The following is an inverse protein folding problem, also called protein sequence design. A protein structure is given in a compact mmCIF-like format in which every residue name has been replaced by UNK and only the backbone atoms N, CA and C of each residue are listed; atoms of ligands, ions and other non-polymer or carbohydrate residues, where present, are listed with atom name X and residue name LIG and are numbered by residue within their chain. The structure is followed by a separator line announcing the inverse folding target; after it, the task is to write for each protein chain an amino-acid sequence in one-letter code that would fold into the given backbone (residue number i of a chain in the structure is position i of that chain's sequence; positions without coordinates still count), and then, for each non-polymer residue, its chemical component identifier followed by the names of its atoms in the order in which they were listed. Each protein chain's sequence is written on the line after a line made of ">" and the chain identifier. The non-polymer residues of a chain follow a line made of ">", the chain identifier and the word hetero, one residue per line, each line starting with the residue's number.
data_IF_007789911226
#
_entry.id   IF_007789911226
#
_cell.length_a   1.000
_cell.length_b   1.000
_cell.length_c   1.000
_cell.angle_alpha   90.00
_cell.angle_beta   90.00
_cell.angle_gamma   90.00
#
_symmetry.space_group_name_H-M   'P 1'
#
loop_
_entity.id
_entity.type
_entity.pdbx_description
1 polymer ?
#
# COMPACT_ATOMS: atom_id res chain seq x y z
N UNK A 1 16.45 0.04 1.64
CA UNK A 1 17.05 -1.79 2.09
C UNK A 1 16.72 -1.04 3.72
N UNK A 2 17.45 -0.01 4.22
CA UNK A 2 17.76 -0.06 6.03
C UNK A 2 16.37 -0.23 6.73
N UNK A 3 15.24 0.11 6.28
CA UNK A 3 14.42 -0.21 6.83
C UNK A 3 13.25 -2.04 6.44
N UNK A 4 13.68 -2.35 5.38
CA UNK A 4 13.36 -3.92 5.36
C UNK A 4 14.55 -4.30 6.47
N UNK A 5 15.90 -4.17 6.55
CA UNK A 5 16.35 -4.95 7.82
C UNK A 5 15.91 -4.50 8.78
N UNK A 6 15.47 -3.52 9.53
CA UNK A 6 15.54 -3.05 11.06
C UNK A 6 13.94 -3.86 11.00
N UNK A 7 12.87 -4.07 9.79
CA UNK A 7 11.95 -4.56 9.79
C UNK A 7 12.61 -6.33 9.73
N UNK A 8 13.34 -6.35 9.88
CA UNK A 8 13.50 -8.25 9.50
C UNK A 8 13.12 -8.65 8.11
N UNK A 9 12.68 -8.04 7.13
CA UNK A 9 11.68 -8.16 5.90
C UNK A 9 13.11 -8.41 4.80
N UNK A 10 13.33 -9.88 4.77
CA UNK A 10 13.68 -10.52 3.36
C UNK A 10 13.18 -11.02 2.40
N UNK A 11 13.86 -10.84 1.19
CA UNK A 11 13.66 -11.42 -0.29
C UNK A 11 12.18 -11.24 -0.76
N UNK A 12 11.28 -12.35 -1.83
CA UNK A 12 10.61 -11.54 -2.26
C UNK A 12 8.65 -12.07 -0.93
N UNK A 13 9.10 -11.79 0.46
CA UNK A 13 8.01 -11.57 1.06
C UNK A 13 6.59 -11.00 0.76
N UNK A 14 5.24 -10.97 1.58
CA UNK A 14 4.66 -10.20 1.88
C UNK A 14 5.25 -9.66 3.04
N UNK A 15 4.58 -8.37 3.28
CA UNK A 15 4.37 -7.32 4.15
C UNK A 15 2.88 -7.06 4.62
N UNK A 16 2.47 -6.74 5.62
CA UNK A 16 1.47 -6.19 6.12
C UNK A 16 1.65 -4.51 6.26
N UNK A 17 1.13 -3.64 5.44
CA UNK A 17 0.59 -2.28 5.05
C UNK A 17 -0.05 -1.75 5.81
N UNK A 18 -0.44 -0.61 7.07
CA UNK A 18 -1.45 -0.52 7.77
C UNK A 18 -1.27 1.20 8.20
N UNK A 19 -2.72 1.20 7.78
CA UNK A 19 -2.98 3.42 8.22
C UNK A 19 -3.52 2.70 9.18
N UNK A 20 -4.71 4.47 9.01
CA UNK A 20 -5.24 4.60 10.67
C UNK A 20 -7.11 3.70 10.15
N UNK A 21 -7.23 3.77 8.79
CA UNK A 21 -8.21 2.76 8.53
C UNK A 21 -8.15 1.50 7.68
N UNK A 22 -7.20 1.03 7.48
CA UNK A 22 -7.40 -0.05 6.76
C UNK A 22 -5.97 -0.62 7.11
N UNK A 23 -5.53 -1.90 6.67
CA UNK A 23 -4.54 -2.79 6.06
C UNK A 23 -4.72 -3.53 4.71
N UNK A 24 -3.61 -3.73 4.30
CA UNK A 24 -3.19 -4.22 2.96
C UNK A 24 -2.05 -5.34 3.26
N UNK A 25 -2.14 -6.76 2.65
CA UNK A 25 -1.02 -7.22 2.38
C UNK A 25 -0.45 -7.31 1.18
N UNK A 26 1.41 -6.82 0.58
CA UNK A 26 1.57 -6.61 0.00
C UNK A 26 2.85 -6.66 -0.98
N UNK A 27 3.33 -7.59 -1.81
CA UNK A 27 4.58 -8.24 -2.44
C UNK A 27 5.54 -7.23 -1.81
N UNK A 28 6.74 -7.57 -1.50
CA UNK A 28 7.76 -6.39 -0.99
C UNK A 28 8.64 -6.90 -2.02
N UNK A 29 9.34 -5.61 -2.97
CA UNK A 29 10.79 -4.89 -3.65
C UNK A 29 11.62 -4.11 -2.69
N UNK A 30 13.10 -4.87 -2.47
CA UNK A 30 13.75 -3.71 -1.60
C UNK A 30 14.43 -3.30 -2.61
N UNK A 31 14.98 -1.98 -2.92
CA UNK A 31 15.27 -0.75 -3.57
C UNK A 31 15.76 0.33 -2.50
N UNK A 32 17.22 0.46 -3.12
CA UNK A 32 17.93 1.90 -3.00
C UNK A 32 17.30 2.84 -3.37
N UNK A 33 15.88 2.80 -4.34
CA UNK A 33 15.44 4.44 -5.00
C UNK A 33 14.61 4.94 -4.29
N UNK A 34 14.45 4.25 -2.85
CA UNK A 34 13.39 4.75 -1.93
C UNK A 34 13.83 5.64 -0.63
N UNK A 35 13.87 6.42 -0.19
CA UNK A 35 14.44 6.68 0.66
C UNK A 35 13.87 6.30 1.97
N UNK A 36 14.60 6.58 3.31
CA UNK A 36 14.56 5.58 4.22
C UNK A 36 12.91 6.27 4.87
N UNK A 37 12.29 6.02 6.00
CA UNK A 37 10.83 5.60 6.35
C UNK A 37 9.85 6.08 4.91
N UNK A 38 10.02 5.51 3.74
CA UNK A 38 9.23 5.48 2.90
C UNK A 38 9.16 4.22 2.14
N UNK A 39 7.50 4.10 2.42
CA UNK A 39 7.15 3.00 0.67
C UNK A 39 6.40 3.47 -0.63
N UNK A 40 6.71 2.69 -0.93
CA UNK A 40 6.33 3.32 -2.24
C UNK A 40 5.37 1.57 -2.63
N UNK A 41 3.91 2.23 -2.93
CA UNK A 41 3.10 1.25 -3.44
C UNK A 41 1.84 1.90 -4.74
N UNK A 42 2.14 1.36 -5.69
CA UNK A 42 1.24 2.10 -6.97
C UNK A 42 -0.09 1.83 -6.85
N UNK A 43 -0.65 2.79 -7.49
CA UNK A 43 -2.05 2.66 -7.45
C UNK A 43 -2.86 2.19 -8.67
N UNK A 44 -4.42 2.19 -8.47
CA UNK A 44 -4.52 1.14 -10.10
C UNK A 44 -5.19 0.10 -9.82
N UNK A 45 -4.68 -0.94 -8.86
CA UNK A 45 -4.78 -2.40 -8.61
C UNK A 45 -6.20 -2.57 -7.52
N UNK A 46 -6.22 -3.43 -7.19
CA UNK A 46 -7.37 -4.21 -6.69
C UNK A 46 -9.01 -5.05 -7.28
N UNK A 47 -8.49 -5.43 -8.53
CA UNK A 47 -9.68 -5.96 -9.68
C UNK A 47 -10.22 -7.21 -9.25
N UNK A 48 -9.94 -7.53 -8.11
CA UNK A 48 -10.81 -9.12 -7.78
C UNK A 48 -11.78 -8.54 -6.65
N UNK A 49 -11.94 -7.16 -6.41
CA UNK A 49 -12.85 -6.69 -5.22
C UNK A 49 -14.55 -7.27 -5.96
N UNK A 50 -14.95 -7.45 -5.01
CA UNK A 50 -16.80 -7.85 -5.25
C UNK A 50 -16.84 -6.49 -5.91
N UNK A 51 -18.08 -6.62 -7.44
CA UNK A 51 -18.43 -5.90 -8.27
C UNK A 51 -17.30 -5.60 -9.27
N UNK A 52 -16.61 -5.93 -9.50
CA UNK A 52 -15.16 -5.74 -10.54
C UNK A 52 -15.78 -6.55 -11.93
N UNK A 53 -15.89 -5.92 -13.23
CA UNK A 53 -16.12 -6.78 -13.79
C UNK A 53 -15.31 -6.69 -14.95
N UNK A 54 -13.78 -6.47 -14.69
CA UNK A 54 -12.93 -6.40 -15.87
C UNK A 54 -12.11 -7.96 -15.75
N UNK A 55 -12.33 -9.04 -16.41
CA UNK A 55 -11.68 -10.27 -15.93
C UNK A 55 -10.35 -10.13 -16.47
N UNK A 56 -9.75 -9.59 -17.27
CA UNK A 56 -8.26 -9.33 -17.58
C UNK A 56 -7.27 -8.83 -16.48
N UNK A 57 -7.73 -7.28 -15.41
CA UNK A 57 -7.24 -6.83 -14.86
C UNK A 57 -7.67 -8.32 -13.49
N UNK A 58 -8.34 -8.65 -13.39
CA UNK A 58 -8.81 -9.15 -12.20
C UNK A 58 -8.04 -10.55 -12.39
N UNK A 59 -7.29 -11.36 -13.10
CA UNK A 59 -6.57 -12.20 -13.51
C UNK A 59 -4.91 -11.68 -12.75
N UNK A 60 -4.86 -10.52 -12.71
CA UNK A 60 -3.46 -9.79 -12.47
C UNK A 60 -3.90 -8.62 -11.45
N UNK A 61 -4.72 -9.27 -10.08
CA UNK A 61 -6.00 -7.91 -9.42
C UNK A 61 -4.78 -7.14 -8.70
N UNK A 62 -3.56 -7.50 -8.26
CA UNK A 62 -2.45 -6.75 -7.52
C UNK A 62 -3.69 -6.15 -6.06
N UNK A 63 -2.49 -5.13 -5.39
CA UNK A 63 -3.06 -4.50 -4.12
C UNK A 63 -4.08 -3.15 -4.03
N UNK A 64 -5.27 -3.46 -3.74
CA UNK A 64 -5.79 -1.66 -3.95
C UNK A 64 -5.27 -0.89 -2.48
N UNK A 65 -4.36 -0.07 -2.84
CA UNK A 65 -3.72 1.10 -2.20
C UNK A 65 -4.67 2.35 -1.68
N UNK A 66 -6.09 1.75 -2.14
CA UNK A 66 -6.86 3.09 -1.52
C UNK A 66 -7.64 2.61 -0.26
N UNK A 67 -7.57 1.63 0.25
CA UNK A 67 -7.86 0.77 1.31
C UNK A 67 -6.77 1.12 2.82
N UNK A 68 -5.77 1.98 2.48
CA UNK A 68 -5.09 3.07 3.64
C UNK A 68 -5.75 4.29 3.55
N UNK A 69 -6.08 4.85 2.59
CA UNK A 69 -6.53 6.01 2.57
C UNK A 69 -7.97 6.72 3.57
N UNK A 70 -7.55 7.68 3.93
CA UNK A 70 -8.17 8.27 5.07
C UNK A 70 -9.24 8.95 4.74
N UNK A 71 -10.41 8.61 5.10
CA UNK A 71 -11.87 9.27 4.67
C UNK A 71 -12.20 10.76 5.08
N UNK A 72 -11.43 10.98 6.43
CA UNK A 72 -11.68 11.93 6.86
C UNK A 72 -10.10 13.13 6.82
N UNK A 73 -9.26 12.89 6.03
CA UNK A 73 -7.52 13.98 5.59
C UNK A 73 -7.90 14.37 4.38
N UNK A 74 -8.92 15.38 4.29
CA UNK A 74 -8.99 16.60 3.36
C UNK A 74 -8.67 17.40 3.45
N UNK A 75 -8.18 18.48 2.10
CA UNK A 75 -7.80 20.14 2.23
C UNK A 75 -8.79 20.32 2.60
N UNK A 76 -8.98 21.12 3.73
CA UNK A 76 -10.72 22.04 3.82
C UNK A 76 -11.21 23.16 2.88
N UNK A 77 -9.98 23.03 2.18
CA UNK A 77 -10.07 24.76 1.34
C UNK A 77 -10.72 23.86 -0.12
N UNK A 78 -10.17 22.89 -0.48
CA UNK A 78 -10.57 22.47 -2.14
C UNK A 78 -11.50 21.05 -2.20
N UNK A 79 -11.91 20.41 -0.87
CA UNK A 79 -12.44 19.27 -0.23
C UNK A 79 -11.48 18.05 -0.79
N UNK A 80 -10.10 18.04 -1.69
CA UNK A 80 -9.47 17.13 -2.23
C UNK A 80 -9.19 16.02 -1.09
N UNK A 81 -9.14 14.97 -1.50
CA UNK A 81 -8.86 13.72 -0.42
C UNK A 81 -7.05 13.50 -0.93
N UNK A 82 -6.68 13.36 0.39
CA UNK A 82 -5.26 12.76 1.12
C UNK A 82 -5.22 11.58 0.29
N UNK A 83 -4.55 11.98 -1.08
CA UNK A 83 -4.43 10.24 -1.69
C UNK A 83 -2.68 9.57 -1.66
N UNK A 84 -1.93 10.50 -0.94
CA UNK A 84 -0.45 10.53 -0.81
C UNK A 84 -0.15 10.44 0.40
N UNK A 85 1.18 10.59 0.73
CA UNK A 85 2.16 10.57 1.75
C UNK A 85 1.17 10.07 3.80
N UNK A 86 0.16 8.89 3.04
CA UNK A 86 -0.36 8.21 4.34
C UNK A 86 0.35 7.56 5.00
N UNK A 87 0.57 8.07 6.61
CA UNK A 87 1.56 7.59 7.49
C UNK A 87 1.20 5.72 7.75
N UNK A 88 1.88 5.43 7.15
CA UNK A 88 1.65 3.91 7.71
C UNK A 88 2.62 3.19 9.07
N UNK A 89 2.08 2.19 9.16
CA UNK A 89 3.20 0.74 9.37
C UNK A 89 3.27 -0.18 8.83
N UNK A 90 4.28 -0.74 8.43
CA UNK A 90 4.59 -1.73 8.33
C UNK A 90 5.05 -3.28 8.98
N UNK A 91 4.62 -4.60 8.86
CA UNK A 91 5.04 -5.79 9.29
C UNK A 91 5.23 -6.22 8.72
N UNK A 92 6.16 -7.10 8.86
CA UNK A 92 6.52 -8.81 7.97
C UNK A 92 4.96 -9.76 8.57
N UNK A 93 5.01 -10.56 7.58
CA UNK A 93 3.96 -11.55 7.77
C UNK A 93 4.38 -12.59 7.30
N UNK A 94 4.08 -13.70 8.20
CA UNK A 94 4.43 -15.09 7.90
C UNK A 94 3.71 -15.99 6.99
#
# INVERSE_FOLDING_TARGET
>A
PNDAARLGVEGQTKVRVTSRVGSVDAPVEITESVRVGVVSLPHGWGHSMPGTNTRVAASRAGVNSNILTDEKEIDPLSGNSVLNGIPVTVTRIS
#
